data_IF_704010178155
#
_entry.id   IF_704010178155
#
_cell.length_a   1.000
_cell.length_b   1.000
_cell.length_c   1.000
_cell.angle_alpha   90.00
_cell.angle_beta   90.00
_cell.angle_gamma   90.00
#
_symmetry.space_group_name_H-M   'P 1'
#
loop_
_entity.id
_entity.type
_entity.pdbx_description
1 polymer ?
#
# COMPACT_ATOMS: atom_id res chain seq x y z
N UNK A 1 22.45 -13.95 0.02
CA UNK A 1 22.10 -13.67 1.68
C UNK A 1 20.70 -14.33 2.46
N UNK A 2 20.47 -14.24 3.02
CA UNK A 2 19.31 -14.15 3.75
C UNK A 2 18.33 -12.81 4.36
N UNK A 3 17.40 -12.09 3.76
CA UNK A 3 16.91 -10.54 4.07
C UNK A 3 16.94 -10.99 5.51
N UNK A 4 17.24 -10.52 6.05
CA UNK A 4 16.55 -9.94 7.75
C UNK A 4 16.47 -8.91 7.46
N UNK A 5 14.95 -9.13 8.19
CA UNK A 5 14.04 -7.70 8.09
C UNK A 5 14.51 -6.60 9.28
N UNK A 6 14.78 -5.40 8.43
CA UNK A 6 15.40 -4.19 8.74
C UNK A 6 14.53 -3.53 10.22
N UNK A 7 13.50 -4.18 10.52
CA UNK A 7 12.98 -3.31 11.91
C UNK A 7 13.44 -4.74 12.74
N UNK A 8 13.53 -3.81 14.16
CA UNK A 8 13.15 -4.50 14.99
C UNK A 8 11.77 -4.51 14.66
N UNK A 9 11.33 -5.92 15.00
CA UNK A 9 9.96 -6.32 15.32
C UNK A 9 9.87 -5.66 17.13
N UNK A 10 9.01 -4.92 17.56
CA UNK A 10 7.90 -4.60 17.38
C UNK A 10 8.87 -2.50 16.35
N UNK A 11 8.43 -2.27 15.69
CA UNK A 11 8.59 -0.38 15.38
C UNK A 11 8.16 -0.01 17.04
N UNK A 12 9.00 0.75 17.77
CA UNK A 12 8.71 0.99 18.64
C UNK A 12 9.40 2.70 18.96
N UNK A 13 8.79 4.12 19.70
CA UNK A 13 9.56 5.47 20.10
C UNK A 13 8.71 6.08 19.28
N UNK A 14 9.27 7.30 19.21
CA UNK A 14 8.18 8.25 18.98
C UNK A 14 8.96 8.65 17.31
N UNK A 15 7.69 8.14 16.31
CA UNK A 15 7.99 8.70 14.98
C UNK A 15 6.84 9.79 14.88
N UNK A 16 7.82 10.95 13.71
CA UNK A 16 7.36 12.19 13.42
C UNK A 16 6.66 12.05 12.44
N UNK A 17 5.32 12.62 12.58
CA UNK A 17 5.05 13.39 11.00
C UNK A 17 5.47 14.50 10.55
N UNK A 18 6.37 14.27 9.46
CA UNK A 18 6.39 15.35 9.17
C UNK A 18 5.78 16.57 8.60
N UNK A 19 5.46 17.54 8.67
CA UNK A 19 4.99 18.73 7.58
C UNK A 19 6.07 18.67 5.90
N UNK A 20 5.40 19.05 5.01
CA UNK A 20 5.94 19.09 3.87
C UNK A 20 6.47 20.40 3.48
N UNK A 21 7.62 20.48 3.27
CA UNK A 21 8.01 21.87 2.89
C UNK A 21 7.68 22.71 1.72
N UNK A 22 7.11 23.57 1.78
CA UNK A 22 6.84 23.79 0.50
C UNK A 22 7.15 25.42 -0.06
N UNK A 23 7.89 25.93 -0.89
CA UNK A 23 7.76 27.04 -1.54
C UNK A 23 6.76 28.09 -1.78
N UNK A 24 7.08 29.54 -2.02
CA UNK A 24 5.70 30.52 -1.89
C UNK A 24 5.01 30.45 -3.34
N UNK A 25 6.02 29.41 -4.29
CA UNK A 25 4.88 28.93 -5.92
C UNK A 25 4.69 27.61 -5.38
N UNK A 26 4.63 27.38 -4.12
CA UNK A 26 4.03 25.38 -3.91
C UNK A 26 4.24 24.61 -4.29
N UNK A 27 5.74 24.87 -4.50
CA UNK A 27 7.21 23.31 -5.22
C UNK A 27 7.23 23.12 -3.84
N UNK A 28 7.67 21.71 -3.76
CA UNK A 28 7.95 21.62 -2.45
C UNK A 28 9.87 21.93 -2.46
N UNK A 29 9.81 22.73 -1.28
CA UNK A 29 11.19 22.69 -1.06
C UNK A 29 11.65 21.73 -0.49
N UNK A 30 13.21 21.59 -1.32
CA UNK A 30 14.15 19.91 -1.45
C UNK A 30 15.28 20.61 -0.62
N UNK A 31 15.60 21.99 0.29
CA UNK A 31 16.98 22.47 0.68
C UNK A 31 16.54 22.08 2.09
N UNK A 32 15.13 22.58 2.43
CA UNK A 32 14.80 22.65 3.56
C UNK A 32 14.78 20.98 4.73
N UNK A 33 14.78 19.88 3.84
CA UNK A 33 14.72 18.78 4.28
C UNK A 33 15.38 18.45 5.42
N UNK A 34 16.74 18.88 5.02
CA UNK A 34 17.97 18.00 4.95
C UNK A 34 18.17 19.09 6.87
N UNK A 35 17.87 20.25 6.63
CA UNK A 35 18.12 20.87 8.53
C UNK A 35 16.72 20.53 9.37
N UNK A 36 15.51 20.08 8.56
CA UNK A 36 14.28 19.57 9.39
C UNK A 36 14.76 18.29 9.43
N UNK A 37 15.33 17.13 9.07
CA UNK A 37 15.74 16.20 9.55
C UNK A 37 16.97 16.03 10.35
N UNK A 38 18.06 16.79 10.03
CA UNK A 38 18.64 17.29 11.52
C UNK A 38 18.88 17.34 12.71
N UNK A 39 17.39 18.87 12.91
CA UNK A 39 16.60 19.14 14.37
C UNK A 39 16.29 18.26 14.69
N UNK A 40 15.41 16.62 14.00
CA UNK A 40 14.50 15.59 14.54
C UNK A 40 15.67 14.62 14.86
N UNK A 41 16.65 13.81 14.20
CA UNK A 41 18.09 13.45 14.77
C UNK A 41 18.41 13.86 15.98
N UNK A 42 19.05 15.32 16.12
CA UNK A 42 18.98 15.89 17.36
C UNK A 42 18.46 16.05 18.43
N UNK A 43 17.57 15.82 18.05
CA UNK A 43 15.94 15.61 19.30
C UNK A 43 15.66 14.08 19.61
N UNK A 44 15.90 13.30 19.25
CA UNK A 44 16.54 11.96 19.45
C UNK A 44 14.87 11.11 19.01
N UNK A 45 14.61 11.69 17.98
CA UNK A 45 13.13 10.47 17.41
C UNK A 45 13.79 9.27 17.12
N UNK A 46 12.51 8.10 17.15
CA UNK A 46 13.07 7.12 16.56
C UNK A 46 12.70 7.13 14.85
N UNK A 47 11.83 7.46 14.17
CA UNK A 47 11.64 7.61 12.97
C UNK A 47 10.97 8.80 12.52
N UNK A 48 10.46 8.73 10.93
CA UNK A 48 10.33 9.85 10.00
C UNK A 48 8.75 9.31 9.30
N UNK A 49 7.95 10.04 9.87
CA UNK A 49 6.48 9.61 8.46
C UNK A 49 6.08 10.96 7.59
N UNK A 50 5.99 10.20 7.08
CA UNK A 50 5.91 11.49 5.17
C UNK A 50 5.11 10.94 4.78
N UNK A 51 4.15 12.16 3.85
CA UNK A 51 2.94 11.90 3.37
C UNK A 51 1.66 11.09 3.79
N UNK A 52 1.90 11.57 5.24
CA UNK A 52 0.69 11.65 6.31
C UNK A 52 -0.39 12.92 5.78
N UNK A 53 -1.67 12.92 6.83
CA UNK A 53 -2.69 13.77 6.85
C UNK A 53 -1.22 15.22 7.24
N UNK A 54 -1.13 15.22 8.04
CA UNK A 54 0.47 16.47 8.68
C UNK A 54 1.28 16.81 7.26
N UNK A 55 1.73 15.83 6.68
CA UNK A 55 2.24 16.06 5.48
C UNK A 55 1.86 16.80 4.47
N UNK A 56 0.03 16.91 4.49
CA UNK A 56 -0.68 17.66 3.07
C UNK A 56 -0.59 16.76 2.17
N UNK A 57 -0.22 15.27 2.43
CA UNK A 57 -0.79 14.37 1.53
C UNK A 57 -1.31 14.51 0.24
N UNK A 58 -3.08 14.50 0.78
CA UNK A 58 -4.41 14.83 -0.03
C UNK A 58 -3.69 16.23 -0.86
N UNK A 59 -3.01 17.17 -0.79
CA UNK A 59 -2.92 18.43 -1.70
C UNK A 59 -1.61 18.28 -2.26
N UNK A 60 -0.86 17.33 -2.22
CA UNK A 60 0.12 17.30 -3.46
C UNK A 60 -0.25 16.56 -4.62
N UNK A 61 0.23 17.16 -6.06
CA UNK A 61 0.23 16.09 -6.96
C UNK A 61 1.99 14.68 -7.25
N UNK A 62 1.36 14.06 -7.69
CA UNK A 62 2.21 12.75 -7.56
C UNK A 62 3.64 12.91 -7.75
N UNK A 63 3.94 13.98 -8.50
CA UNK A 63 5.49 14.52 -8.72
C UNK A 63 5.92 15.42 -7.49
N UNK A 64 4.98 16.15 -6.84
CA UNK A 64 5.03 16.74 -5.33
C UNK A 64 5.54 15.37 -4.20
N UNK A 65 4.69 14.80 -4.42
CA UNK A 65 4.58 13.27 -3.57
C UNK A 65 6.24 12.46 -3.41
N UNK A 66 6.44 12.52 -4.79
CA UNK A 66 8.04 11.71 -4.98
C UNK A 66 8.54 12.56 -4.40
N UNK A 67 9.05 14.03 -4.90
CA UNK A 67 10.17 14.91 -4.79
C UNK A 67 10.31 14.76 -3.25
N UNK A 68 9.19 14.78 -2.30
CA UNK A 68 9.29 14.70 -0.62
C UNK A 68 9.59 13.78 -0.29
N UNK A 69 9.22 12.24 -0.68
CA UNK A 69 9.87 11.29 -0.17
C UNK A 69 11.24 11.27 -0.87
N UNK A 70 11.70 11.25 -2.12
CA UNK A 70 13.06 11.71 -2.46
C UNK A 70 14.17 12.36 -1.59
N UNK A 71 13.63 13.45 -1.30
CA UNK A 71 14.36 14.40 -0.63
C UNK A 71 14.23 14.15 0.99
N UNK A 72 13.86 13.90 1.94
CA UNK A 72 13.66 13.51 3.11
C UNK A 72 14.39 11.90 2.87
N UNK A 73 14.65 10.98 2.02
CA UNK A 73 14.87 9.97 2.43
C UNK A 73 16.30 9.93 2.58
N UNK A 74 16.97 11.21 0.98
CA UNK A 74 18.08 11.35 1.07
C UNK A 74 18.64 12.04 2.31
N UNK A 75 18.00 13.05 3.01
CA UNK A 75 18.26 13.58 3.89
C UNK A 75 18.87 12.77 5.05
N UNK A 76 17.66 12.21 4.75
CA UNK A 76 17.83 11.16 6.24
C UNK A 76 18.99 10.26 6.50
N UNK A 77 19.99 9.81 4.99
CA UNK A 77 21.12 8.96 5.00
C UNK A 77 20.76 7.85 5.83
N UNK A 78 20.16 7.30 5.50
CA UNK A 78 20.13 5.67 7.11
C UNK A 78 19.81 6.26 8.44
N UNK A 79 19.95 7.36 8.72
CA UNK A 79 20.10 7.64 10.12
C UNK A 79 18.71 7.36 10.81
N UNK A 80 17.41 8.09 10.38
CA UNK A 80 16.34 7.09 11.17
C UNK A 80 15.37 6.31 10.00
N UNK A 81 14.78 5.74 10.36
CA UNK A 81 13.65 4.70 9.17
C UNK A 81 12.47 5.56 9.17
N UNK A 82 12.61 5.77 7.67
CA UNK A 82 11.25 6.91 7.31
C UNK A 82 9.90 5.78 6.73
N UNK A 83 8.72 5.62 7.15
CA UNK A 83 7.77 5.54 6.57
C UNK A 83 7.12 6.40 5.90
N UNK A 84 6.60 6.10 4.35
CA UNK A 84 5.52 6.68 3.24
C UNK A 84 4.67 7.00 3.56
N UNK A 85 2.78 7.64 3.76
CA UNK A 85 2.17 7.38 3.38
C UNK A 85 1.58 6.81 2.06
N UNK A 86 1.41 6.10 2.32
CA UNK A 86 0.50 5.61 0.21
C UNK A 86 -0.79 6.31 0.53
N UNK A 87 -0.95 7.48 1.07
CA UNK A 87 -2.55 7.88 1.00
C UNK A 87 -3.07 8.52 -0.52
N UNK A 88 -4.25 8.00 -0.62
CA UNK A 88 -4.96 8.49 -1.93
C UNK A 88 -6.39 8.06 -1.48
N UNK A 89 -7.42 8.64 -2.55
CA UNK A 89 -9.19 8.50 -2.50
C UNK A 89 -9.19 7.84 -3.57
N UNK A 90 -8.40 7.27 -4.35
CA UNK A 90 -8.27 6.32 -5.57
C UNK A 90 -7.59 5.15 -5.82
N UNK A 91 -8.33 4.02 -5.42
CA UNK A 91 -7.21 3.10 -5.69
C UNK A 91 -6.30 2.46 -6.67
N UNK A 92 -6.41 3.18 -7.56
CA UNK A 92 -5.60 3.23 -8.73
C UNK A 92 -4.15 4.14 -8.46
N UNK A 93 -4.62 4.66 -7.82
CA UNK A 93 -3.69 5.78 -7.46
C UNK A 93 -2.70 5.14 -6.23
N UNK A 94 -3.10 4.73 -5.38
CA UNK A 94 -2.64 3.74 -3.86
C UNK A 94 -1.74 2.85 -3.99
N UNK A 95 -1.53 2.67 -5.85
CA UNK A 95 -0.42 1.57 -6.53
C UNK A 95 0.22 1.74 -7.65
N UNK A 96 1.20 3.30 -7.77
CA UNK A 96 2.01 3.73 -8.94
C UNK A 96 3.50 2.77 -8.63
N UNK A 97 3.32 1.22 -9.44
CA UNK A 97 4.26 0.36 -9.82
C UNK A 97 5.44 1.17 -10.86
N UNK A 98 5.66 1.75 -11.30
CA UNK A 98 6.30 2.87 -12.50
C UNK A 98 7.33 3.92 -10.63
N UNK A 99 6.40 4.52 -9.82
CA UNK A 99 6.97 5.20 -8.89
C UNK A 99 7.76 3.91 -7.79
N UNK A 100 7.21 2.76 -7.64
CA UNK A 100 8.12 1.88 -6.36
C UNK A 100 9.29 1.53 -7.04
N UNK A 101 9.35 0.73 -8.50
CA UNK A 101 10.59 0.68 -9.16
C UNK A 101 11.34 1.51 -9.63
N UNK A 102 11.28 2.47 -9.12
CA UNK A 102 12.14 3.84 -9.62
C UNK A 102 12.80 4.13 -8.11
N UNK A 103 12.02 4.06 -7.19
CA UNK A 103 12.51 4.29 -6.00
C UNK A 103 13.61 3.05 -5.58
N UNK A 104 12.80 2.02 -5.84
CA UNK A 104 13.43 0.13 -5.13
C UNK A 104 14.80 0.39 -5.88
N UNK A 105 14.72 0.67 -7.37
CA UNK A 105 16.12 0.68 -8.36
C UNK A 105 17.38 1.91 -7.67
N UNK A 106 17.08 2.92 -7.20
CA UNK A 106 17.82 4.20 -6.80
C UNK A 106 18.15 3.92 -4.99
N UNK A 107 17.68 2.77 -4.67
CA UNK A 107 18.04 2.51 -3.22
C UNK A 107 17.32 1.32 -2.95
N UNK A 108 18.95 0.28 -3.37
CA UNK A 108 18.78 -1.44 -3.15
C UNK A 108 18.67 -1.60 -1.83
N UNK A 109 17.96 -2.52 -1.23
CA UNK A 109 18.07 -3.25 -0.30
C UNK A 109 19.14 -3.29 0.88
N UNK A 110 20.62 -3.67 0.42
CA UNK A 110 21.58 -3.11 1.16
C UNK A 110 22.06 -2.20 1.52
N UNK A 111 21.67 -1.79 2.73
CA UNK A 111 21.89 -0.78 3.41
C UNK A 111 20.90 0.51 3.67
N UNK A 112 19.23 -0.20 3.36
CA UNK A 112 17.83 0.83 4.18
C UNK A 112 18.03 0.39 5.20
N UNK A 113 17.70 1.78 6.15
CA UNK A 113 17.37 1.46 6.95
C UNK A 113 15.51 2.04 7.30
N UNK A 114 15.03 1.62 6.85
CA UNK A 114 13.36 1.81 5.63
C UNK A 114 12.55 0.48 5.20
N UNK A 115 11.74 -0.01 5.63
CA UNK A 115 11.07 -0.87 4.30
C UNK A 115 9.96 0.00 3.55
N UNK A 116 9.98 -0.92 2.49
CA UNK A 116 8.92 -0.45 0.94
C UNK A 116 7.92 -1.23 1.00
N UNK A 117 6.54 -0.93 1.35
CA UNK A 117 5.46 -2.10 1.29
C UNK A 117 4.72 -1.73 -0.12
N UNK A 118 4.24 -2.40 -0.57
CA UNK A 118 3.19 -2.14 -1.92
C UNK A 118 1.56 -2.57 -1.72
N UNK A 119 0.86 -1.70 -2.27
CA UNK A 119 -0.96 -1.33 -2.04
C UNK A 119 -1.24 -2.48 -2.54
N UNK A 120 -0.17 -2.96 -3.83
CA UNK A 120 -1.30 -3.47 -4.97
C UNK A 120 -1.71 -4.47 -4.30
N UNK A 121 -2.80 -4.96 -4.90
CA UNK A 121 -3.59 -6.22 -5.29
C UNK A 121 -3.01 -7.21 -6.43
N UNK A 122 -2.23 -6.94 -7.42
CA UNK A 122 -2.18 -7.19 -9.08
C UNK A 122 -0.81 -7.37 -9.63
N UNK A 123 0.51 -6.82 -8.40
CA UNK A 123 1.39 -7.19 -8.76
C UNK A 123 2.48 -6.86 -7.79
N UNK A 124 2.02 -7.91 -6.49
CA UNK A 124 2.64 -8.27 -5.32
C UNK A 124 4.23 -9.04 -5.94
N UNK A 125 3.77 -9.67 -6.62
CA UNK A 125 5.09 -10.82 -7.04
C UNK A 125 6.04 -9.52 -7.84
N UNK A 126 5.76 -9.03 -8.60
CA UNK A 126 6.08 -8.11 -9.19
C UNK A 126 7.50 -7.10 -8.21
N UNK A 127 6.58 -6.24 -7.30
CA UNK A 127 7.17 -5.74 -6.15
C UNK A 127 7.93 -6.25 -5.52
N UNK A 128 7.54 -7.14 -4.66
CA UNK A 128 8.91 -8.27 -4.10
C UNK A 128 10.07 -8.93 -4.86
N UNK A 129 10.03 -8.84 -5.74
CA UNK A 129 10.51 -9.10 -6.95
C UNK A 129 12.00 -8.14 -6.97
N UNK A 130 11.03 -6.74 -7.05
CA UNK A 130 11.66 -5.52 -7.40
C UNK A 130 12.29 -5.01 -6.34
N UNK A 131 12.38 -5.40 -4.88
CA UNK A 131 12.86 -5.39 -3.51
C UNK A 131 11.82 -4.83 -2.89
N UNK A 132 10.58 -4.79 -2.87
CA UNK A 132 9.78 -4.41 -2.18
C UNK A 132 10.16 -5.05 -0.51
N UNK A 133 9.89 -4.63 0.41
CA UNK A 133 9.94 -5.76 2.24
C UNK A 133 8.36 -6.44 2.55
N UNK A 134 7.51 -6.12 1.54
CA UNK A 134 6.17 -6.54 2.07
C UNK A 134 5.03 -6.21 1.34
N UNK A 135 3.89 -6.20 1.74
CA UNK A 135 2.40 -5.84 0.84
C UNK A 135 1.23 -5.22 1.86
N UNK A 136 0.34 -4.29 1.41
CA UNK A 136 -0.46 -4.13 2.15
C UNK A 136 -1.62 -4.06 1.30
N UNK A 137 -2.24 -5.32 0.87
CA UNK A 137 -3.55 -5.80 0.17
C UNK A 137 -4.78 -5.36 0.76
N UNK A 138 -5.68 -4.61 -0.10
CA UNK A 138 -7.22 -4.76 -0.07
C UNK A 138 -7.93 -5.89 -0.21
N UNK A 139 -7.60 -6.61 -0.89
CA UNK A 139 -8.04 -8.18 -1.03
C UNK A 139 -7.67 -8.90 -0.49
N UNK A 140 -6.87 -8.66 0.52
CA UNK A 140 -6.26 -9.42 1.63
C UNK A 140 -7.36 -9.61 3.22
N UNK A 141 -8.11 -8.73 3.06
CA UNK A 141 -9.30 -9.19 3.95
C UNK A 141 -10.05 -10.28 3.76
N UNK A 142 -10.31 -10.71 2.26
CA UNK A 142 -11.09 -12.05 1.80
C UNK A 142 -10.47 -12.86 1.58
N UNK A 143 -9.23 -13.30 0.74
CA UNK A 143 -8.17 -14.24 1.08
C UNK A 143 -6.46 -13.76 1.43
N UNK A 144 -6.69 -14.23 2.96
CA UNK A 144 -5.25 -13.38 3.86
C UNK A 144 -4.44 -14.29 3.23
N UNK A 145 -4.94 -15.87 3.42
CA UNK A 145 -3.78 -16.72 3.25
C UNK A 145 -3.29 -17.05 1.88
N UNK A 146 -3.78 -16.57 0.92
CA UNK A 146 -3.20 -16.30 -0.48
C UNK A 146 -1.85 -15.45 -0.54
N UNK A 147 -2.27 -14.54 0.07
CA UNK A 147 -0.96 -13.64 0.62
C UNK A 147 0.30 -13.97 1.32
N UNK A 148 -0.12 -14.79 2.09
CA UNK A 148 0.89 -15.02 3.03
C UNK A 148 1.46 -16.60 2.39
N UNK A 149 1.33 -16.75 1.68
CA UNK A 149 1.84 -17.80 0.85
C UNK A 149 2.52 -17.60 -0.55
N UNK A 150 1.92 -16.78 -0.86
CA UNK A 150 2.77 -15.47 -1.81
C UNK A 150 4.02 -14.58 -1.41
N UNK A 151 4.04 -14.53 -0.41
CA UNK A 151 4.97 -13.90 0.45
C UNK A 151 5.79 -14.66 0.72
N UNK A 152 5.46 -16.29 1.40
CA UNK A 152 6.21 -16.88 1.51
C UNK A 152 7.41 -17.84 0.18
N UNK A 153 6.33 -17.79 -0.67
CA UNK A 153 7.35 -18.17 -2.08
C UNK A 153 7.89 -17.33 -2.46
N UNK A 154 7.91 -15.91 -2.36
CA UNK A 154 8.53 -14.87 -2.81
C UNK A 154 10.36 -14.64 -1.76
N UNK A 155 9.75 -14.81 -0.91
CA UNK A 155 10.90 -14.79 0.53
C UNK A 155 11.92 -15.62 0.69
N UNK A 156 11.80 -16.79 -0.38
CA UNK A 156 11.90 -17.95 -0.52
C UNK A 156 13.12 -18.14 -2.02
N UNK A 157 12.53 -17.24 -2.55
CA UNK A 157 13.20 -16.78 -3.89
C UNK A 157 12.65 -18.12 -4.74
N UNK A 158 11.29 -18.71 -4.62
CA UNK A 158 10.39 -19.89 -5.54
C UNK A 158 9.46 -18.40 -6.09
N UNK A 159 9.84 -18.13 -7.16
CA UNK A 159 8.73 -17.04 -8.03
C UNK A 159 8.49 -17.49 -8.88
N UNK A 160 8.42 -18.66 -9.13
CA UNK A 160 7.33 -19.12 -10.02
C UNK A 160 6.17 -19.89 -9.50
N UNK A 161 6.25 -19.86 -8.19
CA UNK A 161 5.13 -20.70 -7.28
C UNK A 161 4.51 -19.21 -6.48
N UNK A 162 5.57 -17.80 -6.48
CA UNK A 162 4.90 -16.96 -6.20
C UNK A 162 4.03 -16.10 -6.89
N UNK A 163 4.37 -16.10 -8.38
CA UNK A 163 3.62 -15.67 -9.51
C UNK A 163 2.39 -16.75 -9.84
N UNK A 164 2.38 -17.82 -9.83
CA UNK A 164 1.20 -18.82 -9.95
C UNK A 164 0.21 -18.14 -8.60
N UNK A 165 0.73 -17.98 -7.53
CA UNK A 165 0.15 -17.27 -6.57
C UNK A 165 -0.56 -15.77 -6.91
N UNK A 166 -0.05 -15.23 -7.33
CA UNK A 166 -0.27 -14.05 -7.89
C UNK A 166 -1.62 -13.68 -8.77
N UNK A 167 -1.65 -14.73 -9.88
CA UNK A 167 -2.29 -15.14 -10.66
C UNK A 167 -3.85 -15.80 -10.55
N UNK A 168 -3.58 -16.40 -9.20
CA UNK A 168 -4.87 -16.97 -8.73
C UNK A 168 -5.82 -15.63 -7.87
N UNK A 169 -4.73 -15.26 -6.84
CA UNK A 169 -5.37 -14.04 -6.35
C UNK A 169 -5.85 -12.70 -7.31
N UNK A 170 -5.13 -12.60 -8.49
CA UNK A 170 -5.33 -11.43 -9.80
C UNK A 170 -6.83 -12.10 -10.16
N UNK A 171 -6.82 -13.43 -10.34
CA UNK A 171 -8.14 -13.69 -11.19
C UNK A 171 -9.10 -13.55 -10.02
N UNK A 172 -9.20 -13.18 -8.90
CA UNK A 172 -10.46 -12.95 -8.02
C UNK A 172 -10.94 -11.20 -7.96
N UNK A 173 -9.42 -10.69 -8.38
CA UNK A 173 -9.90 -9.23 -8.05
C UNK A 173 -10.83 -8.32 -8.72
N UNK A 174 -11.55 -9.13 -9.81
CA UNK A 174 -12.58 -8.31 -10.52
C UNK A 174 -13.56 -8.28 -9.59
N UNK A 175 -13.97 -8.96 -8.78
CA UNK A 175 -14.67 -8.72 -7.33
C UNK A 175 -15.21 -7.54 -7.12
N UNK A 176 -14.37 -6.07 -7.70
CA UNK A 176 -13.81 -4.80 -7.02
C UNK A 176 -15.06 -4.01 -7.87
N UNK A 177 -14.99 -4.67 -9.58
CA UNK A 177 -15.70 -4.08 -10.59
C UNK A 177 -17.23 -4.26 -11.04
N UNK A 178 -17.80 -5.34 -10.02
CA UNK A 178 -18.94 -5.62 -10.07
C UNK A 178 -20.55 -5.25 -10.07
N UNK A 179 -20.19 -3.69 -9.66
CA UNK A 179 -21.17 -2.59 -9.55
C UNK A 179 -21.13 -2.16 -10.90
N UNK A 180 -22.71 -2.01 -10.58
CA UNK A 180 -23.02 -0.79 -11.95
C UNK A 180 -22.37 0.61 -12.47
N UNK A 181 -21.26 0.43 -12.91
CA UNK A 181 -20.86 1.80 -13.07
C UNK A 181 -21.98 3.00 -13.52
N UNK A 182 -22.80 2.63 -14.18
CA UNK A 182 -24.20 3.70 -14.27
C UNK A 182 -24.52 4.05 -12.81
N UNK A 183 -24.51 3.28 -11.98
CA UNK A 183 -25.54 3.38 -10.88
C UNK A 183 -24.32 4.10 -9.79
N UNK A 184 -22.51 3.24 -9.74
CA UNK A 184 -21.95 3.87 -8.24
C UNK A 184 -20.34 3.64 -9.21
N UNK A 185 -19.66 4.74 -8.43
CA UNK A 185 -18.36 4.67 -8.66
C UNK A 185 -17.74 3.09 -8.49
N UNK A 186 -16.49 3.21 -8.58
CA UNK A 186 -15.69 2.30 -8.37
C UNK A 186 -15.10 2.05 -7.09
N UNK A 187 -15.30 3.17 -5.72
CA UNK A 187 -14.96 3.05 -4.68
C UNK A 187 -16.29 2.24 -3.79
N UNK A 188 -17.27 2.45 -4.53
CA UNK A 188 -18.60 2.07 -3.89
C UNK A 188 -18.73 0.33 -4.29
N UNK A 189 -18.26 -0.10 -5.50
CA UNK A 189 -18.31 -0.95 -6.12
C UNK A 189 -17.12 -2.26 -5.40
N UNK A 190 -15.64 -1.25 -5.13
CA UNK A 190 -15.01 -2.48 -4.39
C UNK A 190 -15.16 -2.79 -2.99
N UNK A 191 -15.69 -1.96 -2.05
CA UNK A 191 -15.86 -1.44 -0.83
C UNK A 191 -17.17 -2.50 -0.36
N UNK A 192 -18.13 -1.81 -1.09
CA UNK A 192 -19.59 -2.95 -1.31
C UNK A 192 -19.28 -4.16 -1.45
N UNK A 193 -18.21 -5.20 -2.25
CA UNK A 193 -17.61 -5.94 -2.80
C UNK A 193 -17.33 -6.66 -2.17
N UNK A 194 -16.13 -6.17 -1.58
CA UNK A 194 -15.35 -6.82 -0.31
C UNK A 194 -16.13 -7.12 0.95
N UNK A 195 -17.30 -6.22 1.47
CA UNK A 195 -18.44 -6.35 2.46
C UNK A 195 -19.12 -7.43 2.34
N UNK A 196 -19.90 -7.67 1.28
CA UNK A 196 -20.30 -8.67 0.29
C UNK A 196 -19.58 -9.86 0.74
N UNK A 197 -18.11 -10.38 0.56
CA UNK A 197 -17.74 -11.43 0.08
C UNK A 197 -17.70 -11.63 1.71
N UNK A 198 -17.17 -10.96 2.52
CA UNK A 198 -16.82 -11.09 4.31
C UNK A 198 -18.12 -11.44 4.83
N UNK A 199 -19.69 -11.28 4.14
CA UNK A 199 -20.54 -11.86 4.67
C UNK A 199 -20.72 -13.05 4.13
N UNK A 200 -20.54 -13.22 3.02
CA UNK A 200 -21.00 -14.48 2.23
C UNK A 200 -20.38 -15.75 2.84
N UNK A 201 -18.91 -15.54 3.72
CA UNK A 201 -18.17 -15.89 3.75
C UNK A 201 -18.66 -16.61 5.96
N UNK A 202 -19.76 -15.34 6.05
CA UNK A 202 -19.50 -15.64 7.29
C UNK A 202 -18.71 -14.64 8.41
N UNK A 203 -17.83 -13.77 8.31
CA UNK A 203 -17.08 -13.19 8.59
C UNK A 203 -17.84 -11.54 9.88
N UNK A 204 -18.67 -11.66 8.76
CA UNK A 204 -19.54 -10.03 9.21
C UNK A 204 -21.26 -10.35 8.98
N UNK A 205 -21.90 -9.82 9.95
CA UNK A 205 -23.26 -9.64 10.05
C UNK A 205 -24.15 -9.43 8.94
N UNK A 206 -23.35 -8.14 8.45
CA UNK A 206 -24.08 -7.06 7.44
C UNK A 206 -22.52 -6.32 6.85
N UNK A 207 -23.47 -6.94 4.87
CA UNK A 207 -22.46 -5.71 4.13
C UNK A 207 -22.57 -4.86 3.78
N UNK A 208 -23.16 -3.69 4.29
CA UNK A 208 -23.66 -2.15 4.22
C UNK A 208 -22.43 -1.55 4.44
N UNK A 209 -22.70 -0.36 2.98
CA UNK A 209 -21.56 0.26 3.00
C UNK A 209 -22.32 2.35 4.02
N UNK A 210 -21.01 2.60 4.19
CA UNK A 210 -21.39 3.51 5.12
C UNK A 210 -21.59 4.99 3.91
N UNK A 211 -22.81 6.09 3.82
CA UNK A 211 -22.89 7.17 3.05
C UNK A 211 -21.39 7.84 2.87
N UNK A 212 -21.36 8.22 1.67
CA UNK A 212 -21.91 8.26 0.57
C UNK A 212 -21.80 7.04 -0.36
N UNK A 213 -20.94 5.79 0.08
CA UNK A 213 -21.23 4.65 -0.76
C UNK A 213 -22.28 3.82 -1.07
N UNK A 214 -22.85 3.50 -1.98
CA UNK A 214 -23.73 2.97 -2.64
C UNK A 214 -23.90 0.99 -1.97
N UNK A 215 -24.65 0.32 -1.87
CA UNK A 215 -24.63 -1.08 -1.45
C UNK A 215 -24.85 -1.39 -2.99
N UNK A 216 -24.23 -2.43 -3.01
CA UNK A 216 -24.69 -3.65 -4.07
C UNK A 216 -25.79 -4.42 -4.44
N UNK A 217 -25.80 -4.48 -5.32
CA UNK A 217 -27.36 -4.70 -5.86
C UNK A 217 -27.44 -6.51 -6.16
N UNK A 218 -28.43 -7.00 -5.92
CA UNK A 218 -28.15 -8.51 -6.05
C UNK A 218 -28.20 -9.19 -6.43
N UNK A 219 -27.66 -8.93 -8.32
CA UNK A 219 -27.03 -9.15 -9.16
C UNK A 219 -25.49 -9.08 -8.48
N UNK A 220 -24.55 -8.37 -8.75
CA UNK A 220 -23.74 -8.14 -8.26
C UNK A 220 -23.53 -8.85 -6.73
N UNK A 221 -24.32 -9.13 -5.57
CA UNK A 221 -24.07 -9.90 -4.84
C UNK A 221 -23.97 -11.67 -5.26
N UNK A 222 -24.56 -12.02 -6.05
CA UNK A 222 -24.29 -13.35 -6.93
C UNK A 222 -23.29 -13.62 -7.74
N UNK A 223 -23.04 -12.33 -8.19
CA UNK A 223 -21.32 -12.45 -8.66
C UNK A 223 -20.28 -12.31 -7.93
N UNK A 224 -19.87 -11.91 -6.60
CA UNK A 224 -19.39 -12.23 -5.88
C UNK A 224 -18.96 -13.48 -4.94
N UNK A 225 -20.32 -14.13 -5.26
CA UNK A 225 -20.53 -15.23 -4.58
C UNK A 225 -19.88 -15.89 -5.59
N UNK A 226 -20.36 -16.05 -7.12
CA UNK A 226 -19.84 -17.18 -8.26
C UNK A 226 -18.21 -16.94 -7.89
N UNK A 227 -17.61 -15.68 -8.28
CA UNK A 227 -16.13 -15.64 -8.19
C UNK A 227 -15.42 -15.98 -6.79
N UNK A 228 -16.06 -16.24 -5.52
CA UNK A 228 -15.30 -16.85 -4.51
C UNK A 228 -15.38 -18.61 -4.45
N UNK A 229 -16.44 -18.99 -5.07
CA UNK A 229 -16.26 -20.81 -4.91
C UNK A 229 -15.69 -21.18 -6.28
N UNK A 230 -15.56 -19.90 -7.49
CA UNK A 230 -14.41 -20.31 -8.21
C UNK A 230 -13.14 -20.07 -7.83
N UNK A 231 -12.74 -19.29 -6.78
CA UNK A 231 -11.75 -19.43 -6.13
C UNK A 231 -11.15 -20.01 -4.58
N UNK A 232 -12.09 -21.41 -4.42
CA UNK A 232 -12.38 -21.86 -3.59
C UNK A 232 -12.16 -21.68 -2.36
N UNK A 233 -13.45 -20.68 -1.53
CA UNK A 233 -13.25 -19.59 -1.05
C UNK A 233 -14.39 -20.24 0.26
N UNK A 234 -15.24 -20.90 -0.81
CA UNK A 234 -16.87 -20.92 -0.51
C UNK A 234 -17.01 -22.09 -0.34
#
# INVERSE_FOLDING_TARGET
MPFASPFPAPLTGVVRPLCTPLTESGQVDVRSPAALVEHLVDAGVDGLFVLGSTGEAACLSDIQRRTVIETVVDAASGRLPVLAGAIDMATARSGDEGALRRLLVRLPAAGRDFSVLTGSELSVDGALLAGADGVVPGLGNIDPAGYVRLYAHARAGRWQAAAAGQDRLAALFPLTDVGDETAMGRSSSALGAFKAALHLLGIIDCPATAAPQLPLDAAAHRTVRRLLEEAGLL
#
